data_IF_301676827272
#
_entry.id   IF_301676827272
#
_cell.length_a   1.000
_cell.length_b   1.000
_cell.length_c   1.000
_cell.angle_alpha   90.00
_cell.angle_beta   90.00
_cell.angle_gamma   90.00
#
_symmetry.space_group_name_H-M   'P 1'
#
loop_
_entity.id
_entity.type
_entity.pdbx_description
1 polymer ?
#
# COMPACT_ATOMS: atom_id res chain seq x y z
N UNK A 1 -43.41 -30.98 -17.73
CA UNK A 1 -42.08 -32.10 -18.07
C UNK A 1 -41.00 -31.18 -18.26
N UNK A 2 -40.00 -31.51 -17.56
CA UNK A 2 -38.93 -29.94 -17.49
C UNK A 2 -37.83 -30.07 -18.92
N UNK A 3 -37.82 -29.38 -19.22
CA UNK A 3 -37.18 -29.00 -20.58
C UNK A 3 -35.66 -29.72 -20.77
N UNK A 4 -35.39 -31.05 -21.56
CA UNK A 4 -34.49 -31.67 -21.35
C UNK A 4 -32.87 -31.42 -21.50
N UNK A 5 -33.18 -30.33 -22.53
CA UNK A 5 -31.45 -29.81 -22.74
C UNK A 5 -31.15 -28.29 -23.08
N UNK A 6 -32.25 -27.46 -22.38
CA UNK A 6 -32.24 -25.85 -22.41
C UNK A 6 -32.55 -25.10 -21.69
N UNK A 7 -31.75 -23.65 -21.03
CA UNK A 7 -32.48 -23.04 -20.59
C UNK A 7 -33.69 -22.45 -20.75
N UNK A 8 -34.93 -22.15 -19.56
CA UNK A 8 -36.24 -21.61 -19.67
C UNK A 8 -37.15 -22.30 -18.58
N UNK A 9 -38.39 -22.04 -18.42
CA UNK A 9 -39.14 -21.60 -17.45
C UNK A 9 -39.89 -23.25 -17.33
N UNK A 10 -40.42 -24.46 -16.56
CA UNK A 10 -40.90 -25.58 -16.79
C UNK A 10 -41.92 -25.45 -15.01
N UNK A 11 -43.00 -26.32 -14.99
CA UNK A 11 -43.82 -26.73 -14.16
C UNK A 11 -43.29 -27.83 -13.41
N UNK A 12 -43.52 -28.04 -12.11
CA UNK A 12 -43.17 -29.21 -11.34
C UNK A 12 -43.74 -28.91 -9.71
N UNK A 13 -44.73 -29.99 -10.09
CA UNK A 13 -45.50 -29.80 -8.51
C UNK A 13 -46.40 -28.38 -8.52
N UNK A 14 -46.77 -28.50 -9.74
CA UNK A 14 -47.74 -27.04 -9.55
C UNK A 14 -46.68 -25.86 -9.43
N UNK A 15 -45.63 -25.83 -8.91
CA UNK A 15 -44.47 -24.94 -9.18
C UNK A 15 -43.66 -24.51 -10.04
N UNK A 16 -43.64 -23.02 -10.62
CA UNK A 16 -42.67 -22.65 -11.49
C UNK A 16 -41.62 -22.60 -11.29
N UNK A 17 -40.64 -23.29 -12.06
CA UNK A 17 -39.29 -23.49 -12.21
C UNK A 17 -38.37 -22.70 -13.34
N UNK A 18 -37.42 -22.34 -13.20
CA UNK A 18 -36.31 -21.74 -14.05
C UNK A 18 -35.40 -22.41 -14.02
N UNK A 19 -34.80 -23.06 -14.86
CA UNK A 19 -33.19 -23.87 -15.41
C UNK A 19 -32.30 -23.19 -16.12
N UNK A 20 -31.39 -22.81 -15.52
CA UNK A 20 -30.09 -22.24 -16.16
C UNK A 20 -29.04 -23.03 -16.17
N UNK A 21 -28.57 -23.12 -17.47
CA UNK A 21 -26.92 -23.49 -17.67
C UNK A 21 -25.71 -22.98 -16.68
N UNK A 22 -24.96 -23.71 -16.56
CA UNK A 22 -24.38 -23.20 -15.99
C UNK A 22 -22.42 -24.09 -15.98
N UNK A 23 -21.99 -23.31 -17.07
CA UNK A 23 -20.61 -24.04 -17.69
C UNK A 23 -19.82 -24.55 -16.18
N UNK A 24 -19.40 -25.43 -16.09
CA UNK A 24 -17.88 -25.86 -14.97
C UNK A 24 -16.19 -25.60 -15.74
N UNK A 25 -15.51 -25.21 -14.75
CA UNK A 25 -14.24 -25.16 -15.88
C UNK A 25 -13.30 -26.50 -15.82
N UNK A 26 -14.34 -27.59 -14.98
CA UNK A 26 -13.54 -29.30 -15.76
C UNK A 26 -14.70 -30.24 -15.68
N UNK A 27 -15.08 -30.78 -17.13
CA UNK A 27 -15.91 -31.82 -17.68
C UNK A 27 -16.82 -31.99 -17.08
N UNK A 28 -18.07 -31.05 -16.94
CA UNK A 28 -19.25 -31.75 -16.25
C UNK A 28 -20.03 -30.45 -16.76
N UNK A 29 -21.01 -30.96 -16.71
CA UNK A 29 -21.94 -29.59 -17.61
C UNK A 29 -23.43 -29.94 -16.50
N UNK A 30 -23.74 -28.98 -15.41
CA UNK A 30 -24.79 -28.95 -14.58
C UNK A 30 -26.13 -27.77 -14.65
N UNK A 31 -26.95 -28.48 -14.95
CA UNK A 31 -28.07 -27.41 -15.21
C UNK A 31 -29.01 -27.19 -13.34
N UNK A 32 -29.15 -25.80 -12.66
CA UNK A 32 -29.48 -25.37 -11.88
C UNK A 32 -31.26 -25.15 -11.99
N UNK A 33 -31.71 -26.14 -11.39
CA UNK A 33 -33.31 -25.66 -11.33
C UNK A 33 -33.77 -24.68 -10.16
N UNK A 34 -34.81 -23.74 -10.21
CA UNK A 34 -34.47 -22.60 -9.27
C UNK A 34 -36.10 -23.01 -9.10
N UNK A 35 -36.81 -22.13 -7.71
CA UNK A 35 -38.07 -21.76 -7.93
C UNK A 35 -37.86 -19.99 -8.53
N UNK A 36 -38.73 -20.04 -9.04
CA UNK A 36 -39.04 -18.69 -9.18
C UNK A 36 -40.29 -18.34 -8.56
N UNK A 37 -40.07 -16.83 -8.15
CA UNK A 37 -40.16 -16.27 -6.64
C UNK A 37 -41.73 -15.21 -7.29
N UNK A 38 -42.79 -15.17 -6.68
CA UNK A 38 -43.70 -14.28 -7.06
C UNK A 38 -43.79 -13.42 -6.12
N UNK A 39 -43.80 -12.26 -6.39
CA UNK A 39 -43.50 -10.67 -5.96
C UNK A 39 -43.75 -10.51 -4.62
N UNK A 40 -44.79 -10.95 -4.09
CA UNK A 40 -45.27 -11.39 -3.29
C UNK A 40 -44.63 -11.69 -2.01
N UNK A 41 -43.70 -13.07 -2.34
CA UNK A 41 -42.71 -13.95 -1.60
C UNK A 41 -41.22 -12.97 -1.49
N UNK A 42 -40.93 -11.92 -2.12
CA UNK A 42 -39.47 -11.87 -2.51
C UNK A 42 -38.93 -11.04 -1.58
N UNK A 43 -39.82 -10.71 -0.30
CA UNK A 43 -39.45 -9.78 0.63
C UNK A 43 -39.22 -10.79 2.05
N UNK A 44 -39.97 -11.63 1.81
CA UNK A 44 -39.69 -12.93 2.92
C UNK A 44 -38.31 -13.62 2.52
N UNK A 45 -38.24 -13.70 1.21
CA UNK A 45 -37.01 -14.41 0.85
C UNK A 45 -35.40 -13.79 1.25
N UNK A 46 -35.74 -12.51 0.83
CA UNK A 46 -34.29 -11.45 1.19
C UNK A 46 -34.55 -11.59 2.78
N UNK A 47 -35.60 -11.04 3.60
CA UNK A 47 -35.14 -11.09 4.85
C UNK A 47 -34.22 -12.40 5.38
N UNK A 48 -35.07 -13.69 4.75
CA UNK A 48 -34.48 -14.77 5.23
C UNK A 48 -33.10 -14.89 4.27
N UNK A 49 -32.49 -14.75 3.44
CA UNK A 49 -31.35 -14.54 3.01
C UNK A 49 -30.34 -13.71 3.70
N UNK A 50 -30.52 -12.28 4.51
CA UNK A 50 -29.79 -11.64 4.83
C UNK A 50 -30.01 -11.15 5.99
N UNK A 51 -31.39 -11.25 6.91
CA UNK A 51 -31.69 -10.59 7.78
C UNK A 51 -31.87 -11.50 9.27
N UNK A 52 -31.64 -12.79 9.20
CA UNK A 52 -32.22 -13.68 10.22
C UNK A 52 -30.37 -13.71 11.18
N UNK A 53 -30.59 -14.30 12.24
CA UNK A 53 -29.33 -14.37 12.78
C UNK A 53 -28.45 -15.28 12.19
N UNK A 54 -28.94 -16.37 11.54
CA UNK A 54 -28.21 -17.83 10.33
C UNK A 54 -27.76 -17.25 9.27
N UNK A 55 -28.01 -16.39 9.09
CA UNK A 55 -27.62 -15.57 7.61
C UNK A 55 -26.75 -14.61 7.96
N UNK A 56 -26.45 -13.78 8.94
CA UNK A 56 -25.50 -13.18 9.84
C UNK A 56 -24.73 -11.52 8.96
N UNK A 57 -26.20 -11.15 8.24
CA UNK A 57 -25.74 -10.02 7.41
C UNK A 57 -24.78 -10.10 6.62
N UNK A 58 -24.40 -11.04 5.86
CA UNK A 58 -23.63 -10.90 5.03
C UNK A 58 -23.22 -9.94 3.77
N UNK A 59 -22.21 -9.32 3.15
CA UNK A 59 -22.52 -8.85 2.06
C UNK A 59 -23.48 -9.26 0.72
N UNK A 60 -23.98 -8.58 -0.15
CA UNK A 60 -24.74 -8.38 -1.30
C UNK A 60 -24.05 -9.42 -1.83
N UNK A 61 -22.90 -9.72 -2.57
CA UNK A 61 -22.35 -10.71 -3.20
C UNK A 61 -22.82 -12.12 -3.06
N UNK A 62 -22.46 -12.49 -1.34
CA UNK A 62 -22.51 -13.92 -0.86
C UNK A 62 -24.51 -13.75 -0.68
N UNK A 63 -24.92 -12.73 -0.14
CA UNK A 63 -26.20 -12.86 -0.14
C UNK A 63 -27.09 -13.14 -1.46
N UNK A 64 -26.46 -12.89 -2.83
CA UNK A 64 -27.08 -13.22 -4.16
C UNK A 64 -26.44 -14.94 -4.05
N UNK A 65 -25.64 -15.21 -3.74
CA UNK A 65 -24.65 -16.70 -4.17
C UNK A 65 -26.05 -17.48 -3.41
N UNK A 66 -26.04 -16.79 -1.79
CA UNK A 66 -27.31 -18.07 -1.37
C UNK A 66 -28.39 -18.15 -2.13
N UNK A 67 -29.37 -16.84 -2.08
CA UNK A 67 -30.18 -16.89 -2.57
C UNK A 67 -30.51 -17.81 -3.86
N UNK A 68 -29.32 -17.22 -4.93
CA UNK A 68 -29.52 -17.78 -6.25
C UNK A 68 -29.77 -19.56 -6.50
N UNK A 69 -29.19 -19.77 -5.25
CA UNK A 69 -28.44 -21.41 -5.28
C UNK A 69 -29.80 -22.39 -5.22
N UNK A 70 -31.19 -21.25 -4.60
CA UNK A 70 -32.55 -22.21 -4.79
C UNK A 70 -33.61 -21.40 -5.20
N UNK A 71 -33.21 -20.25 -5.62
CA UNK A 71 -34.67 -19.47 -5.87
C UNK A 71 -33.86 -18.05 -7.27
N UNK A 72 -35.37 -17.58 -7.82
CA UNK A 72 -34.91 -16.85 -9.10
C UNK A 72 -35.80 -16.20 -9.45
N UNK A 73 -35.78 -14.55 -9.78
CA UNK A 73 -36.43 -13.88 -10.74
C UNK A 73 -36.17 -12.83 -11.35
N UNK A 74 -36.41 -11.88 -11.99
CA UNK A 74 -35.67 -11.31 -12.90
C UNK A 74 -35.66 -9.86 -12.36
N UNK A 75 -34.17 -9.47 -12.14
CA UNK A 75 -33.96 -8.53 -11.42
C UNK A 75 -33.82 -9.02 -9.82
N UNK A 76 -33.29 -10.06 -9.40
CA UNK A 76 -33.07 -10.91 -8.09
C UNK A 76 -31.71 -9.91 -7.49
N UNK A 77 -30.27 -10.27 -8.39
CA UNK A 77 -29.57 -9.14 -8.23
C UNK A 77 -29.23 -7.95 -7.82
N UNK A 78 -29.96 -6.94 -8.38
CA UNK A 78 -30.26 -6.38 -8.20
C UNK A 78 -31.14 -5.71 -7.09
N UNK A 79 -32.22 -6.40 -6.84
CA UNK A 79 -32.96 -6.63 -5.49
C UNK A 79 -32.48 -6.80 -3.96
N UNK A 80 -31.57 -7.75 -4.32
CA UNK A 80 -30.25 -7.87 -3.11
C UNK A 80 -29.62 -6.92 -2.80
N UNK A 81 -28.95 -6.65 -3.49
CA UNK A 81 -28.44 -5.21 -3.48
C UNK A 81 -28.53 -4.19 -2.96
N UNK A 82 -30.22 -4.02 -3.20
CA UNK A 82 -30.84 -2.76 -2.70
C UNK A 82 -31.09 -2.53 -1.42
N UNK A 83 -31.68 -4.37 -0.90
CA UNK A 83 -32.46 -5.04 0.16
C UNK A 83 -31.08 -4.68 1.31
N UNK A 84 -29.91 -5.22 0.80
CA UNK A 84 -28.18 -4.88 2.07
C UNK A 84 -27.77 -4.23 1.77
N UNK A 85 -28.33 -2.73 1.20
CA UNK A 85 -28.27 -1.15 1.23
C UNK A 85 -29.26 -0.56 1.65
N UNK A 86 -30.05 -1.24 2.16
CA UNK A 86 -31.25 -0.33 3.13
C UNK A 86 -31.53 -0.83 4.70
N UNK A 87 -30.45 -2.04 5.01
CA UNK A 87 -30.41 -2.57 6.10
C UNK A 87 -30.39 -2.08 7.31
N UNK A 88 -30.93 -1.29 8.35
CA UNK A 88 -30.50 -0.63 9.22
C UNK A 88 -29.33 -1.24 9.82
N UNK A 89 -28.94 -2.29 10.10
CA UNK A 89 -27.74 -3.10 11.47
C UNK A 89 -27.43 -2.90 10.49
N UNK A 90 -26.58 -3.07 8.89
CA UNK A 90 -25.90 -3.00 8.08
C UNK A 90 -25.02 -1.77 8.24
N UNK A 91 -26.27 -0.93 7.99
CA UNK A 91 -25.85 0.78 7.66
C UNK A 91 -25.34 1.32 8.58
N UNK A 92 -25.65 1.14 9.52
CA UNK A 92 -24.98 1.66 11.51
C UNK A 92 -23.64 1.00 11.66
N UNK A 93 -23.12 0.02 10.65
CA UNK A 93 -21.98 -0.83 11.19
C UNK A 93 -20.70 -0.16 9.84
N UNK A 94 -21.68 0.06 8.83
CA UNK A 94 -20.49 -0.11 7.98
C UNK A 94 -19.91 1.64 7.97
N UNK A 95 -18.36 1.16 7.40
CA UNK A 95 -17.52 2.08 7.46
C UNK A 95 -18.24 3.04 5.98
N UNK A 96 -18.10 4.43 6.55
CA UNK A 96 -18.38 5.54 5.84
C UNK A 96 -17.53 5.38 5.23
N UNK A 97 -17.94 5.20 3.48
CA UNK A 97 -16.93 5.79 2.28
C UNK A 97 -16.41 6.59 2.55
N UNK A 98 -14.99 6.95 2.33
CA UNK A 98 -13.77 8.26 2.22
C UNK A 98 -14.95 9.10 1.67
N UNK A 99 -15.77 10.86 2.74
CA UNK A 99 -16.08 11.51 1.77
C UNK A 99 -14.90 11.94 0.38
N UNK A 100 -15.89 12.89 -0.82
CA UNK A 100 -14.84 13.41 -1.55
C UNK A 100 -13.60 14.19 -0.48
N UNK A 101 -12.29 13.80 -0.91
CA UNK A 101 -11.80 14.47 0.15
C UNK A 101 -11.44 15.94 -0.83
N UNK A 102 -11.67 17.05 0.22
CA UNK A 102 -11.57 18.85 0.40
C UNK A 102 -10.40 18.35 -0.51
N UNK A 103 -10.49 19.85 -1.59
CA UNK A 103 -8.92 19.77 -2.18
C UNK A 103 -7.89 19.83 -1.00
N UNK A 104 -6.77 19.25 -1.53
CA UNK A 104 -5.72 19.80 -0.81
C UNK A 104 -4.81 21.05 -0.84
N UNK A 105 -5.25 21.62 0.12
CA UNK A 105 -4.72 23.03 0.18
C UNK A 105 -2.67 23.04 0.79
N UNK A 106 -2.22 23.76 -0.96
CA UNK A 106 -0.49 23.24 -0.34
C UNK A 106 -0.07 23.57 0.89
N UNK A 107 0.34 22.92 2.02
CA UNK A 107 1.22 23.31 2.92
C UNK A 107 2.15 24.27 2.10
N UNK A 108 2.38 25.12 3.42
CA UNK A 108 3.52 26.77 3.08
C UNK A 108 5.04 25.74 3.10
N UNK A 109 5.64 25.79 2.10
CA UNK A 109 6.73 25.30 1.94
C UNK A 109 8.26 25.69 2.87
N UNK A 110 8.73 24.61 3.74
CA UNK A 110 9.49 25.47 4.64
C UNK A 110 10.54 25.01 4.35
N UNK A 111 11.44 26.14 3.60
CA UNK A 111 13.02 25.98 2.73
C UNK A 111 13.93 25.37 4.23
N UNK A 112 13.35 26.56 5.02
CA UNK A 112 15.09 26.19 5.72
C UNK A 112 14.91 25.06 7.48
N UNK A 113 15.82 24.25 7.64
CA UNK A 113 15.61 23.24 8.18
C UNK A 113 15.06 23.52 10.01
N UNK A 114 14.68 22.78 10.59
CA UNK A 114 14.35 22.84 11.91
C UNK A 114 13.37 23.74 11.87
N UNK A 115 12.92 25.01 11.63
CA UNK A 115 12.44 25.96 11.67
C UNK A 115 10.67 25.04 11.95
N UNK A 116 10.10 24.29 11.26
CA UNK A 116 9.11 23.86 11.27
C UNK A 116 9.01 22.16 11.42
N UNK A 117 8.87 21.66 13.05
CA UNK A 117 8.93 20.23 13.01
C UNK A 117 7.71 19.36 13.31
N UNK A 118 7.18 18.42 12.82
CA UNK A 118 6.68 17.48 13.49
C UNK A 118 6.70 16.11 14.65
N UNK A 119 5.87 15.99 15.88
CA UNK A 119 6.15 15.24 16.60
C UNK A 119 4.88 14.65 17.00
N UNK A 120 5.40 13.21 17.78
CA UNK A 120 4.43 12.28 17.81
C UNK A 120 5.81 11.07 19.01
N UNK A 121 4.60 10.84 19.26
CA UNK A 121 4.88 9.47 20.46
C UNK A 121 4.73 8.10 20.15
N UNK A 122 5.29 7.39 20.06
CA UNK A 122 4.76 5.85 19.15
C UNK A 122 5.06 4.88 20.23
N UNK A 123 4.31 4.29 21.31
CA UNK A 123 4.12 3.46 22.53
C UNK A 123 2.43 2.90 22.63
N UNK A 124 2.28 2.05 23.35
CA UNK A 124 3.68 1.23 24.41
C UNK A 124 4.03 0.17 23.32
N UNK A 125 5.55 0.47 23.80
CA UNK A 125 6.24 -0.78 22.91
C UNK A 125 6.97 -1.52 23.99
N UNK A 126 7.43 -2.86 23.77
CA UNK A 126 7.93 -4.12 25.05
C UNK A 126 9.06 -3.38 25.64
N UNK A 127 8.89 -3.06 27.24
CA UNK A 127 10.01 -2.50 27.90
C UNK A 127 11.48 -3.28 27.12
N UNK A 128 12.51 -1.78 27.16
CA UNK A 128 13.65 -2.45 26.90
C UNK A 128 14.19 -3.15 28.33
N UNK A 129 15.66 -3.76 27.66
CA UNK A 129 16.55 -3.94 29.27
C UNK A 129 16.85 -2.44 30.21
N UNK A 130 16.95 -1.43 29.04
CA UNK A 130 17.58 0.16 30.07
C UNK A 130 16.05 0.57 30.47
N UNK A 131 14.96 0.05 30.31
CA UNK A 131 13.59 0.59 30.49
C UNK A 131 13.01 1.45 29.92
N UNK A 132 12.92 1.58 28.63
CA UNK A 132 11.91 2.49 27.54
C UNK A 132 11.28 1.56 27.37
N UNK A 133 9.72 2.82 26.99
CA UNK A 133 9.04 1.93 26.50
C UNK A 133 8.30 2.94 25.07
N UNK A 134 8.76 3.83 25.15
CA UNK A 134 7.60 4.83 24.39
C UNK A 134 8.91 5.36 23.78
N UNK A 135 8.54 6.11 22.43
CA UNK A 135 9.85 6.70 21.27
C UNK A 135 8.75 8.13 21.36
N UNK A 136 9.67 9.52 21.45
CA UNK A 136 9.77 10.44 20.56
C UNK A 136 10.28 10.94 19.32
N UNK A 137 8.61 10.83 18.02
CA UNK A 137 9.56 11.06 16.96
C UNK A 137 9.42 12.16 16.32
N UNK A 138 10.15 13.04 16.02
CA UNK A 138 10.28 14.14 15.57
C UNK A 138 10.90 13.96 13.65
N UNK A 139 10.11 15.08 13.07
CA UNK A 139 10.37 14.93 11.63
C UNK A 139 10.61 16.35 11.52
N UNK A 140 11.76 16.72 10.89
CA UNK A 140 12.06 18.25 10.19
C UNK A 140 11.13 18.34 8.45
N UNK A 141 10.10 19.49 8.59
CA UNK A 141 9.11 19.91 7.22
C UNK A 141 9.94 19.92 6.05
N UNK A 142 11.44 20.57 6.40
CA UNK A 142 12.30 21.33 5.05
C UNK A 142 13.17 19.87 4.76
N UNK A 143 13.83 18.86 5.25
CA UNK A 143 14.70 18.48 5.04
C UNK A 143 14.02 16.76 5.23
N UNK A 144 12.84 16.89 5.45
CA UNK A 144 12.21 15.25 6.31
C UNK A 144 13.32 14.38 7.25
N UNK A 145 14.14 15.31 7.63
CA UNK A 145 15.23 14.77 8.79
C UNK A 145 14.62 13.98 10.24
N UNK A 146 14.33 12.67 9.91
CA UNK A 146 13.67 11.74 11.23
C UNK A 146 14.60 11.99 12.30
N UNK A 147 14.05 11.84 13.83
CA UNK A 147 14.37 11.49 14.99
C UNK A 147 13.76 11.23 15.73
N UNK A 148 14.61 9.91 16.53
CA UNK A 148 13.81 9.43 17.13
C UNK A 148 14.37 8.94 18.40
N UNK A 149 13.71 9.49 19.83
CA UNK A 149 14.40 9.85 21.02
C UNK A 149 13.43 8.51 22.09
N UNK A 150 14.18 7.59 22.88
CA UNK A 150 13.65 6.63 23.05
C UNK A 150 13.30 7.49 24.86
N UNK A 151 11.97 6.94 25.38
CA UNK A 151 11.58 7.47 26.36
C UNK A 151 10.64 6.44 27.54
N UNK A 152 11.18 6.69 28.71
CA UNK A 152 10.76 5.99 29.76
C UNK A 152 8.92 5.93 30.21
N UNK A 153 8.61 6.97 29.65
CA UNK A 153 7.44 8.16 29.80
C UNK A 153 6.61 8.70 28.96
N UNK A 154 5.50 8.89 29.22
CA UNK A 154 4.98 9.83 28.32
C UNK A 154 4.76 10.99 28.77
N UNK A 155 5.57 11.07 30.36
CA UNK A 155 5.01 12.71 31.07
C UNK A 155 5.50 13.72 30.52
N UNK A 156 4.61 15.05 30.35
CA UNK A 156 5.49 15.80 29.80
C UNK A 156 6.65 16.87 30.43
N UNK A 157 7.03 16.23 31.28
CA UNK A 157 8.31 16.69 31.91
C UNK A 157 9.58 15.52 31.14
N UNK A 158 8.80 14.34 30.79
CA UNK A 158 9.34 13.17 30.26
C UNK A 158 10.53 13.83 28.80
N UNK A 159 8.73 14.69 28.08
CA UNK A 159 8.83 15.29 26.78
C UNK A 159 9.76 16.37 26.44
N UNK A 160 9.60 17.34 27.72
CA UNK A 160 9.86 18.92 27.45
C UNK A 160 11.63 18.92 27.48
N UNK A 161 12.08 17.85 28.69
CA UNK A 161 13.83 17.62 28.77
C UNK A 161 14.02 17.20 27.67
N UNK A 162 13.41 15.68 26.58
CA UNK A 162 13.84 15.23 25.70
C UNK A 162 14.23 16.61 24.41
N UNK A 163 12.75 17.50 24.53
CA UNK A 163 12.80 18.19 23.37
C UNK A 163 13.88 19.09 23.88
N UNK A 164 14.35 19.45 25.42
CA UNK A 164 15.30 21.03 25.25
C UNK A 164 16.82 20.14 25.04
N UNK A 165 16.35 18.79 25.03
CA UNK A 165 18.45 18.46 24.50
C UNK A 165 18.59 17.98 22.65
N UNK A 166 17.22 18.12 22.08
CA UNK A 166 17.03 18.10 20.84
C UNK A 166 17.42 19.61 20.35
N UNK A 167 16.68 20.27 20.54
CA UNK A 167 17.08 21.44 20.50
C UNK A 167 18.26 22.41 20.77
N UNK A 168 18.83 22.07 21.65
CA UNK A 168 20.57 21.85 22.01
C UNK A 168 21.48 21.44 20.77
N UNK A 169 20.84 20.79 19.90
CA UNK A 169 21.96 20.26 18.98
C UNK A 169 21.58 20.84 17.59
N UNK A 170 20.23 21.09 17.11
CA UNK A 170 19.59 21.60 15.96
C UNK A 170 18.81 22.99 15.86
N UNK A 171 18.78 23.80 17.23
CA UNK A 171 18.08 25.27 17.00
C UNK A 171 16.85 24.90 17.64
N UNK A 172 15.98 26.01 17.98
CA UNK A 172 14.76 25.75 18.45
C UNK A 172 13.74 26.17 17.44
N UNK A 173 12.61 25.33 16.93
CA UNK A 173 11.78 25.28 15.77
C UNK A 173 10.93 26.68 16.43
N UNK A 174 10.46 27.29 14.89
CA UNK A 174 9.06 28.21 14.92
C UNK A 174 7.99 27.63 15.43
N UNK A 175 7.71 26.51 14.80
CA UNK A 175 6.62 25.92 14.82
C UNK A 175 6.68 24.08 15.24
N UNK A 176 5.64 23.80 15.68
CA UNK A 176 5.50 22.37 16.72
C UNK A 176 4.32 22.22 15.68
N UNK A 177 4.47 20.85 15.10
CA UNK A 177 2.99 20.11 14.66
C UNK A 177 2.63 19.01 15.67
N UNK A 178 1.74 18.76 16.74
CA UNK A 178 1.43 17.33 17.59
C UNK A 178 0.13 16.87 16.84
N UNK A 179 -0.48 16.25 17.96
CA UNK A 179 -1.74 16.04 17.88
C UNK A 179 -2.27 16.73 19.11
N UNK A 180 -3.55 16.29 20.02
CA UNK A 180 -4.01 17.32 20.60
C UNK A 180 -3.72 15.74 22.20
N UNK A 181 -2.58 15.32 22.63
CA UNK A 181 -2.33 14.49 23.01
C UNK A 181 -1.94 15.15 24.51
N UNK A 182 -2.44 14.78 25.81
CA UNK A 182 -2.02 15.47 27.02
C UNK A 182 -1.00 15.80 27.31
N UNK A 183 -0.16 14.84 27.07
CA UNK A 183 1.48 14.34 26.71
C UNK A 183 1.74 16.29 26.22
N UNK A 184 1.86 17.01 25.50
CA UNK A 184 1.92 17.98 24.31
C UNK A 184 0.90 19.46 24.20
N UNK A 185 0.34 18.98 25.85
CA UNK A 185 -1.01 20.07 25.73
C UNK A 185 -1.27 20.73 27.12
N UNK A 186 -0.13 20.41 27.95
CA UNK A 186 -0.01 20.30 29.44
C UNK A 186 0.54 21.72 29.87
N UNK A 187 0.16 22.24 31.12
CA UNK A 187 0.89 24.03 31.56
C UNK A 187 2.30 23.83 31.15
N UNK A 188 2.88 22.70 31.62
CA UNK A 188 4.23 22.71 31.88
C UNK A 188 5.11 22.85 30.01
N UNK A 189 4.30 22.39 29.45
CA UNK A 189 4.39 21.98 27.94
C UNK A 189 3.80 23.47 27.02
N UNK A 190 2.95 24.15 27.79
CA UNK A 190 2.79 25.65 27.20
C UNK A 190 3.82 26.45 27.22
N UNK A 191 4.11 26.35 28.88
CA UNK A 191 4.90 27.35 29.55
C UNK A 191 6.37 27.07 28.50
N UNK A 192 6.77 26.38 28.22
CA UNK A 192 8.06 25.70 27.59
C UNK A 192 7.94 26.05 26.08
N UNK A 193 7.01 26.23 25.40
CA UNK A 193 6.61 26.78 24.27
C UNK A 193 6.63 28.13 24.09
N UNK A 194 6.10 29.07 24.92
CA UNK A 194 6.09 30.74 25.16
C UNK A 194 7.15 30.83 25.54
N UNK A 195 8.10 29.77 26.78
CA UNK A 195 9.20 30.99 26.84
C UNK A 195 10.53 30.51 25.57
N UNK A 196 10.06 29.67 24.91
CA UNK A 196 11.32 29.13 24.05
C UNK A 196 10.88 30.01 22.36
N UNK A 197 9.37 30.98 22.59
CA UNK A 197 9.14 31.56 21.12
C UNK A 197 7.80 30.57 20.32
N UNK A 198 8.01 29.56 20.79
CA UNK A 198 7.16 28.39 20.02
C UNK A 198 6.01 28.44 19.44
N UNK A 199 5.35 28.62 18.57
CA UNK A 199 4.11 28.37 18.12
C UNK A 199 3.72 26.73 17.66
N UNK A 200 2.38 26.68 18.57
CA UNK A 200 2.39 25.70 18.88
C UNK A 200 1.09 25.05 17.14
N UNK A 201 1.22 24.62 16.54
CA UNK A 201 0.57 24.44 15.56
C UNK A 201 -0.75 22.96 16.01
N UNK A 202 -1.96 23.53 16.24
CA UNK A 202 -2.81 21.98 16.75
C UNK A 202 -3.59 21.00 15.31
N UNK A 203 -3.15 20.12 15.43
CA UNK A 203 -3.54 19.47 14.34
C UNK A 203 -5.14 19.36 14.53
N UNK A 204 -5.98 20.28 13.46
CA UNK A 204 -7.49 19.84 13.72
C UNK A 204 -8.05 18.95 13.00
N UNK A 205 -9.16 18.39 13.09
CA UNK A 205 -9.73 17.11 12.11
C UNK A 205 -9.60 17.64 10.46
N UNK A 206 -9.94 18.90 10.48
CA UNK A 206 -9.31 19.24 9.10
C UNK A 206 -8.18 19.47 8.18
N UNK A 207 -7.24 19.44 9.10
CA UNK A 207 -5.40 19.11 8.72
C UNK A 207 -4.79 17.92 8.77
N UNK A 208 -5.75 16.84 8.71
CA UNK A 208 -4.76 15.74 8.86
C UNK A 208 -3.60 15.50 8.56
N UNK A 209 -2.85 16.30 6.45
CA UNK A 209 -1.62 16.02 6.42
C UNK A 209 -0.29 16.88 7.03
N UNK A 210 -1.38 17.84 7.89
CA UNK A 210 0.48 18.42 9.20
C UNK A 210 0.69 17.35 9.56
N UNK A 211 0.13 16.62 10.44
CA UNK A 211 0.66 15.29 11.32
C UNK A 211 1.21 14.24 10.69
N UNK A 212 0.46 14.18 9.08
CA UNK A 212 0.66 12.95 8.14
C UNK A 212 2.28 12.91 7.62
N UNK A 213 3.22 13.95 7.99
CA UNK A 213 4.53 13.80 7.97
C UNK A 213 5.17 12.53 9.20
N UNK A 214 4.91 13.07 10.06
CA UNK A 214 5.08 11.95 11.34
C UNK A 214 4.54 10.29 11.41
N UNK A 215 3.49 10.49 10.95
CA UNK A 215 2.96 9.06 10.82
C UNK A 215 3.18 8.43 10.27
N UNK A 216 3.79 9.15 8.49
CA UNK A 216 3.92 7.94 7.72
C UNK A 216 5.95 7.48 8.25
N UNK A 217 6.48 8.85 8.76
CA UNK A 217 7.75 8.32 9.59
C UNK A 217 7.60 6.64 10.41
N UNK A 218 6.20 7.13 11.09
CA UNK A 218 5.95 5.84 12.57
C UNK A 218 5.75 4.79 11.86
N UNK A 219 5.23 4.76 10.56
CA UNK A 219 4.93 3.41 10.04
C UNK A 219 6.14 3.09 9.24
N UNK A 220 6.96 3.42 8.74
CA UNK A 220 8.53 2.80 8.41
C UNK A 220 9.26 2.74 9.56
N UNK A 221 9.39 3.16 10.38
CA UNK A 221 10.13 2.81 11.41
C UNK A 221 9.61 1.70 12.57
N UNK A 222 8.14 1.89 12.36
CA UNK A 222 7.85 0.32 12.95
C UNK A 222 7.93 -0.95 11.95
N UNK A 223 7.80 -0.99 10.73
CA UNK A 223 8.13 -1.60 9.50
C UNK A 223 9.25 -2.01 9.97
N UNK A 224 10.80 -0.96 10.16
CA UNK A 224 11.52 -1.17 10.12
C UNK A 224 12.16 -2.50 11.64
N UNK A 225 11.71 -1.60 12.87
CA UNK A 225 11.90 -2.42 14.60
C UNK A 225 11.54 -3.49 14.04
N UNK A 226 10.37 -4.32 13.67
CA UNK A 226 9.22 -5.48 13.46
C UNK A 226 10.33 -6.50 12.55
N UNK A 227 11.25 -5.60 11.71
CA UNK A 227 12.23 -7.08 11.04
C UNK A 227 13.24 -6.94 11.52
N UNK A 228 14.15 -6.38 12.10
CA UNK A 228 15.18 -6.23 13.43
C UNK A 228 15.12 -6.67 14.55
N UNK A 229 13.91 -6.75 14.91
CA UNK A 229 13.96 -6.60 16.74
C UNK A 229 13.14 -7.63 16.54
N UNK A 230 12.61 -8.74 15.95
CA UNK A 230 12.21 -9.99 15.74
C UNK A 230 11.83 -10.95 17.15
N UNK A 231 13.23 -11.58 17.59
CA UNK A 231 13.39 -12.34 18.68
C UNK A 231 13.59 -11.38 20.06
N UNK A 232 14.38 -10.45 19.78
CA UNK A 232 15.47 -9.33 20.72
C UNK A 232 14.38 -8.05 21.55
N UNK A 233 13.05 -8.58 21.46
CA UNK A 233 12.10 -7.17 21.44
C UNK A 233 12.31 -6.00 22.60
N UNK A 234 13.48 -6.81 23.47
CA UNK A 234 13.77 -5.42 24.99
C UNK A 234 15.06 -5.27 24.25
N UNK A 235 15.18 -4.86 23.15
CA UNK A 235 16.65 -3.87 22.89
C UNK A 235 16.45 -3.24 21.14
N UNK A 236 15.26 -3.16 21.21
CA UNK A 236 14.89 -2.18 20.18
C UNK A 236 15.52 -0.43 20.28
N UNK A 237 15.31 -0.15 21.52
CA UNK A 237 16.12 0.86 21.82
C UNK A 237 17.91 0.98 20.78
N UNK A 238 18.42 0.04 21.30
CA UNK A 238 19.66 0.01 20.54
C UNK A 238 19.88 0.07 19.12
N UNK A 239 18.80 -0.59 18.26
CA UNK A 239 18.63 -0.19 17.17
C UNK A 239 18.12 1.16 16.52
N UNK A 240 17.76 1.65 17.05
CA UNK A 240 17.16 3.33 16.75
C UNK A 240 18.01 4.29 15.79
N UNK A 241 19.33 4.10 15.98
CA UNK A 241 20.52 5.36 15.83
C UNK A 241 21.12 4.39 14.19
N UNK A 242 20.82 3.28 14.00
CA UNK A 242 20.61 2.91 12.41
C UNK A 242 19.77 2.59 11.65
N UNK A 243 18.62 2.54 12.12
CA UNK A 243 17.57 2.64 11.56
C UNK A 243 16.79 4.17 11.12
N UNK A 244 17.64 5.34 11.88
CA UNK A 244 17.37 6.64 11.08
C UNK A 244 18.43 7.05 10.21
N UNK A 245 19.72 6.00 10.62
CA UNK A 245 20.81 6.43 9.45
C UNK A 245 19.92 5.78 8.40
N UNK A 246 19.42 4.81 8.32
CA UNK A 246 18.95 4.06 7.08
C UNK A 246 17.70 4.47 6.50
N UNK A 247 17.58 5.50 7.40
CA UNK A 247 15.85 6.53 6.73
C UNK A 247 16.55 8.23 6.79
N UNK A 248 17.97 8.05 7.12
CA UNK A 248 18.42 9.89 6.67
C UNK A 248 19.28 9.78 5.45
N UNK A 249 19.89 8.46 5.12
CA UNK A 249 20.70 8.12 3.73
C UNK A 249 19.80 8.15 2.63
N UNK A 250 18.97 7.50 2.39
CA UNK A 250 17.79 7.23 1.46
C UNK A 250 16.96 8.40 0.98
N UNK A 251 17.14 8.82 -0.34
CA UNK A 251 16.47 9.83 -0.56
C UNK A 251 15.07 9.79 -0.44
N UNK A 252 14.18 10.90 -0.27
CA UNK A 252 12.59 10.67 -0.33
C UNK A 252 12.00 11.55 -1.33
N UNK A 253 10.83 10.24 -1.60
CA UNK A 253 10.59 10.78 -2.98
C UNK A 253 9.06 12.27 -2.78
N UNK A 254 9.10 12.93 -1.78
CA UNK A 254 8.59 14.33 -2.09
C UNK A 254 9.69 15.13 -2.35
N UNK A 255 11.25 14.72 -2.18
CA UNK A 255 12.51 15.76 -2.42
C UNK A 255 13.24 15.26 -3.47
N UNK A 256 13.26 14.33 -3.31
CA UNK A 256 14.26 14.04 -4.63
C UNK A 256 15.65 13.91 -4.06
N UNK A 257 15.78 14.47 -2.69
CA UNK A 257 17.07 14.36 -2.24
C UNK A 257 17.04 13.21 -1.07
N UNK A 258 18.10 13.38 -0.44
CA UNK A 258 18.16 12.05 1.08
C UNK A 258 17.94 13.32 2.23
N UNK A 259 17.32 12.83 2.96
CA UNK A 259 17.65 13.79 4.35
C UNK A 259 18.68 14.65 5.04
N UNK A 260 19.76 13.50 4.89
CA UNK A 260 21.12 13.93 5.48
C UNK A 260 21.91 14.90 4.02
N UNK A 261 21.34 14.56 3.24
CA UNK A 261 22.43 15.37 1.67
C UNK A 261 21.69 16.74 2.11
N UNK A 262 20.30 17.23 2.43
CA UNK A 262 19.34 18.47 2.51
C UNK A 262 20.17 19.01 3.88
N UNK A 263 20.53 18.22 5.14
CA UNK A 263 20.81 18.88 5.86
C UNK A 263 22.25 19.12 6.34
N UNK A 264 23.37 18.44 5.60
CA UNK A 264 24.33 18.49 5.69
C UNK A 264 25.53 19.18 4.51
N UNK A 265 24.76 19.14 3.35
CA UNK A 265 25.20 19.65 1.55
C UNK A 265 26.24 18.79 1.53
N UNK A 266 26.18 17.47 1.94
CA UNK A 266 27.05 16.23 1.00
C UNK A 266 26.04 15.14 1.29
N UNK A 267 26.97 14.13 0.19
CA UNK A 267 26.04 13.02 0.26
C UNK A 267 27.15 11.80 1.06
N UNK A 268 26.37 10.88 1.51
CA UNK A 268 27.36 9.75 1.89
C UNK A 268 27.61 8.16 1.08
N UNK A 269 29.01 8.45 0.40
CA UNK A 269 29.26 7.65 -0.41
C UNK A 269 29.25 6.02 -0.28
N UNK A 270 28.73 5.17 -0.91
CA UNK A 270 28.77 4.05 -0.88
C UNK A 270 30.11 3.47 -0.09
N UNK A 271 30.15 2.36 0.23
CA UNK A 271 31.25 1.38 0.95
C UNK A 271 32.00 0.90 -1.13
N UNK A 272 32.79 1.01 -1.31
CA UNK A 272 34.09 0.81 -2.56
C UNK A 272 33.41 -0.73 -2.88
N UNK A 273 32.98 -1.87 -1.89
CA UNK A 273 32.46 -3.23 -2.13
C UNK A 273 31.34 -3.10 -2.56
N UNK A 274 30.21 -2.02 -2.55
CA UNK A 274 28.68 -2.00 -2.59
C UNK A 274 28.68 -1.19 -3.93
N UNK A 275 29.59 -0.51 -4.66
CA UNK A 275 29.76 0.49 -5.75
C UNK A 275 29.38 -0.69 -7.29
N UNK A 276 30.47 -1.93 -6.92
CA UNK A 276 30.56 -2.70 -7.77
C UNK A 276 28.82 -3.46 -8.23
N UNK A 277 28.36 -3.73 -6.41
CA UNK A 277 26.85 -4.18 -6.58
C UNK A 277 25.99 -3.36 -7.48
N UNK A 278 26.05 -2.15 -7.46
CA UNK A 278 25.15 -1.27 -7.56
C UNK A 278 25.48 -0.78 -9.39
N UNK A 279 25.95 -1.98 -10.26
CA UNK A 279 26.17 -1.67 -11.11
C UNK A 279 24.83 -1.31 -12.14
N UNK A 280 24.62 -0.83 -13.09
CA UNK A 280 23.41 -0.91 -13.67
C UNK A 280 23.60 -0.55 -14.91
N UNK A 281 22.75 -1.38 -16.53
CA UNK A 281 22.88 -1.02 -17.55
C UNK A 281 21.66 -0.48 -18.61
N UNK A 282 22.41 0.99 -19.17
CA UNK A 282 21.55 1.51 -19.51
C UNK A 282 22.37 1.51 -21.19
N UNK A 283 21.06 2.31 -22.20
CA UNK A 283 21.49 2.26 -24.01
C UNK A 283 23.35 2.98 -23.47
N UNK A 284 23.81 3.81 -23.05
CA UNK A 284 24.70 4.62 -23.32
C UNK A 284 25.75 4.01 -22.13
N UNK A 285 25.85 2.83 -21.45
CA UNK A 285 26.85 2.02 -21.11
C UNK A 285 26.59 1.80 -20.12
N UNK A 286 28.06 0.88 -18.96
CA UNK A 286 27.79 0.13 -17.74
C UNK A 286 27.89 1.62 -16.53
N UNK A 287 27.01 1.94 -15.59
CA UNK A 287 27.15 2.81 -14.78
C UNK A 287 26.92 2.58 -13.46
N UNK A 288 27.46 2.98 -12.47
CA UNK A 288 27.54 2.75 -11.30
C UNK A 288 27.13 3.59 -10.28
N UNK A 289 26.54 3.20 -9.08
CA UNK A 289 25.94 4.57 -8.32
C UNK A 289 27.32 5.02 -7.16
N UNK A 290 27.48 5.77 -6.91
CA UNK A 290 28.48 6.68 -6.22
C UNK A 290 28.10 6.47 -5.02
N UNK A 291 26.76 6.60 -4.72
CA UNK A 291 26.18 7.05 -3.62
C UNK A 291 24.53 6.43 -3.05
N UNK A 292 23.65 6.08 -2.13
CA UNK A 292 22.37 5.29 -2.36
C UNK A 292 21.76 6.11 -3.46
N UNK A 293 21.01 5.61 -4.34
CA UNK A 293 19.98 5.91 -5.21
C UNK A 293 18.39 5.78 -4.46
N UNK A 294 18.09 6.16 -4.68
CA UNK A 294 16.23 6.04 -4.82
C UNK A 294 16.12 4.58 -4.90
N UNK A 295 14.95 4.19 -4.29
CA UNK A 295 14.50 3.02 -4.84
C UNK A 295 15.41 1.65 -4.62
N UNK A 296 16.40 1.82 -4.11
CA UNK A 296 17.31 0.77 -4.00
C UNK A 296 16.47 0.34 -2.32
N UNK A 297 15.95 0.17 -2.19
CA UNK A 297 15.35 -0.88 -1.18
C UNK A 297 15.48 -2.23 -2.28
N UNK A 298 16.54 -3.39 -1.78
CA UNK A 298 16.24 -4.64 -2.28
C UNK A 298 15.25 -5.05 -2.68
N UNK A 299 14.31 -4.82 -3.72
CA UNK A 299 14.35 -6.76 -5.00
C UNK A 299 14.73 -5.99 -6.84
N UNK A 300 14.71 -4.63 -7.53
CA UNK A 300 15.14 -4.15 -8.53
C UNK A 300 16.34 -4.79 -9.07
N UNK A 301 17.69 -4.02 -8.65
CA UNK A 301 18.54 -4.67 -8.73
C UNK A 301 18.87 -5.96 -9.09
N UNK A 302 18.64 -6.62 -7.55
CA UNK A 302 18.76 -7.96 -7.98
C UNK A 302 17.78 -8.72 -8.79
N UNK A 303 16.62 -8.22 -8.57
CA UNK A 303 15.79 -8.65 -9.66
C UNK A 303 16.18 -8.62 -11.08
N UNK A 304 16.65 -7.44 -11.38
CA UNK A 304 16.89 -6.84 -12.74
C UNK A 304 18.17 -8.20 -13.12
N UNK A 305 19.61 -8.17 -12.19
CA UNK A 305 20.42 -9.02 -12.94
C UNK A 305 20.08 -10.32 -12.91
N UNK A 306 19.31 -11.01 -12.00
CA UNK A 306 18.91 -11.94 -12.19
C UNK A 306 17.75 -12.35 -13.39
N UNK A 307 17.11 -11.33 -14.07
CA UNK A 307 16.20 -11.33 -15.39
C UNK A 307 17.74 -11.88 -16.23
N UNK A 308 18.61 -10.62 -16.48
CA UNK A 308 19.50 -10.21 -17.29
C UNK A 308 20.30 -11.55 -17.87
N UNK A 309 21.07 -12.26 -16.25
CA UNK A 309 22.09 -13.49 -16.42
C UNK A 309 20.96 -14.79 -16.60
N UNK A 310 20.04 -14.61 -16.13
CA UNK A 310 19.60 -16.44 -15.97
C UNK A 310 17.87 -16.59 -16.55
N UNK A 311 16.94 -15.19 -16.84
CA UNK A 311 16.00 -15.53 -17.25
C UNK A 311 16.01 -15.19 -18.45
N UNK A 312 16.70 -14.05 -18.91
CA UNK A 312 16.53 -13.74 -20.65
C UNK A 312 17.64 -13.77 -21.10
N UNK A 313 19.08 -14.47 -20.80
CA UNK A 313 20.09 -14.80 -21.21
C UNK A 313 20.11 -15.57 -22.39
N UNK A 314 20.45 -15.02 -23.83
CA UNK A 314 20.23 -15.78 -25.14
C UNK A 314 19.21 -15.47 -25.75
N UNK A 315 18.47 -14.32 -25.27
CA UNK A 315 17.11 -14.52 -25.90
C UNK A 315 16.88 -12.52 -26.51
N UNK A 316 17.92 -12.85 -27.89
CA UNK A 316 18.06 -11.00 -28.51
C UNK A 316 16.43 -10.49 -28.38
N UNK A 317 15.41 -10.88 -28.31
CA UNK A 317 13.91 -10.54 -28.27
C UNK A 317 13.20 -10.11 -27.03
N UNK A 318 13.82 -10.29 -25.83
CA UNK A 318 13.23 -10.18 -24.95
C UNK A 318 13.86 -8.83 -24.02
N UNK A 319 13.74 -8.09 -23.61
CA UNK A 319 14.79 -7.03 -22.53
C UNK A 319 13.84 -7.09 -21.13
N UNK A 320 14.87 -6.52 -20.06
CA UNK A 320 14.35 -6.34 -19.00
C UNK A 320 14.83 -4.82 -18.65
N UNK A 321 14.03 -3.60 -18.35
CA UNK A 321 14.53 -2.98 -17.89
C UNK A 321 12.93 -1.64 -16.63
N UNK A 322 13.20 -2.40 -15.43
CA UNK A 322 11.68 -2.70 -14.21
C UNK A 322 10.75 -3.50 -14.76
N UNK A 323 10.10 -3.50 -15.89
CA UNK A 323 9.14 -4.34 -16.20
C UNK A 323 9.76 -5.54 -17.64
N UNK A 324 9.18 -6.80 -17.70
CA UNK A 324 10.07 -7.57 -19.39
C UNK A 324 9.37 -7.26 -20.27
N UNK A 325 9.90 -6.44 -21.15
CA UNK A 325 9.11 -6.57 -22.74
C UNK A 325 9.67 -7.50 -23.56
N UNK A 326 9.14 -8.19 -24.11
CA UNK A 326 9.14 -9.13 -25.29
C UNK A 326 9.17 -9.01 -27.05
N UNK A 327 9.63 -8.33 -27.73
CA UNK A 327 9.11 -7.66 -29.63
C UNK A 327 9.40 -9.20 -30.04
N UNK A 328 8.62 -9.55 -30.64
CA UNK A 328 8.48 -10.25 -31.63
C UNK A 328 8.38 -10.15 -33.21
N UNK A 329 8.82 -10.30 -33.76
CA UNK A 329 8.61 -9.69 -35.52
C UNK A 329 7.59 -10.56 -36.30
N UNK A 330 6.76 -10.17 -37.20
CA UNK A 330 6.11 -9.43 -38.11
C UNK A 330 5.24 -11.15 -38.43
N UNK A 331 5.28 -12.60 -37.67
CA UNK A 331 4.61 -13.50 -37.79
C UNK A 331 3.82 -13.99 -36.37
N UNK A 332 2.60 -14.55 -36.84
CA UNK A 332 1.65 -14.46 -36.06
C UNK A 332 2.21 -15.81 -34.82
N UNK A 333 2.68 -16.71 -35.70
CA UNK A 333 3.58 -17.90 -34.82
C UNK A 333 4.93 -17.39 -33.81
N UNK A 334 5.70 -16.67 -34.52
CA UNK A 334 6.81 -16.19 -33.72
C UNK A 334 6.01 -15.48 -32.03
N UNK A 335 4.61 -14.85 -32.52
CA UNK A 335 4.10 -13.71 -31.37
C UNK A 335 3.72 -14.84 -30.20
N UNK A 336 3.30 -16.08 -30.30
CA UNK A 336 2.92 -17.18 -29.61
C UNK A 336 4.21 -18.22 -28.96
N UNK A 337 5.10 -18.35 -29.42
CA UNK A 337 6.53 -19.08 -29.17
C UNK A 337 7.43 -18.36 -28.16
N UNK A 338 7.87 -17.25 -29.10
CA UNK A 338 8.27 -16.10 -27.98
C UNK A 338 8.09 -15.79 -26.51
N UNK A 339 7.14 -15.59 -25.94
CA UNK A 339 6.39 -15.22 -24.67
C UNK A 339 6.33 -16.48 -23.74
N UNK A 340 5.96 -17.59 -24.69
CA UNK A 340 5.76 -18.96 -24.03
C UNK A 340 7.40 -19.26 -23.44
N UNK A 341 8.60 -19.01 -24.69
CA UNK A 341 9.96 -19.28 -23.53
C UNK A 341 10.39 -18.42 -22.62
N UNK A 342 9.86 -17.17 -22.84
CA UNK A 342 10.28 -16.32 -21.27
C UNK A 342 9.27 -16.69 -20.09
N UNK A 343 8.09 -17.19 -20.17
CA UNK A 343 7.30 -17.83 -19.65
C UNK A 343 7.83 -18.84 -18.84
N UNK A 344 8.27 -19.93 -19.64
CA UNK A 344 9.30 -21.28 -19.04
C UNK A 344 10.47 -20.93 -18.33
N UNK A 345 11.23 -19.64 -18.78
CA UNK A 345 12.37 -19.48 -17.83
C UNK A 345 12.03 -18.82 -16.59
N UNK A 346 10.65 -17.96 -16.94
CA UNK A 346 10.12 -17.73 -15.40
C UNK A 346 9.87 -18.44 -14.48
N UNK A 347 8.92 -19.64 -14.56
CA UNK A 347 9.22 -20.53 -13.93
C UNK A 347 10.12 -21.41 -13.51
N UNK A 348 11.03 -21.71 -14.18
CA UNK A 348 12.11 -22.16 -13.20
C UNK A 348 13.30 -21.52 -12.76
N UNK A 349 13.16 -20.33 -12.18
CA UNK A 349 13.84 -19.24 -11.73
C UNK A 349 12.59 -19.12 -10.48
N UNK A 350 11.63 -19.28 -10.22
CA UNK A 350 10.33 -19.69 -8.54
C UNK A 350 10.34 -17.68 -9.38
N UNK A 351 9.72 -17.55 -10.50
CA UNK A 351 9.62 -16.45 -10.61
C UNK A 351 7.96 -16.64 -11.13
N UNK A 352 7.17 -15.44 -10.38
CA UNK A 352 5.80 -15.88 -11.35
C UNK A 352 5.09 -14.08 -10.89
N UNK A 353 4.90 -14.00 -12.86
CA UNK A 353 4.56 -12.47 -13.27
C UNK A 353 3.35 -12.51 -12.86
N UNK A 354 2.75 -11.79 -12.20
CA UNK A 354 1.48 -10.78 -11.57
C UNK A 354 0.48 -10.92 -13.01
N UNK A 355 -0.58 -12.12 -13.14
CA UNK A 355 -1.40 -11.65 -14.47
C UNK A 355 -1.98 -10.77 -14.75
N UNK A 356 -2.69 -9.85 -13.15
CA UNK A 356 -2.99 -8.24 -13.42
C UNK A 356 -2.38 -7.48 -13.95
N UNK A 357 -1.17 -7.41 -13.90
CA UNK A 357 -0.17 -6.28 -14.90
C UNK A 357 0.66 -6.93 -16.35
N UNK A 358 0.21 -7.96 -16.37
CA UNK A 358 0.98 -8.71 -17.79
C UNK A 358 -0.05 -8.09 -19.18
N UNK A 359 0.70 -7.63 -19.72
CA UNK A 359 -0.39 -7.58 -21.40
C UNK A 359 0.61 -8.60 -22.40
N UNK A 360 -0.54 -8.96 -22.51
CA UNK A 360 -0.06 -10.09 -23.69
C UNK A 360 -0.57 -10.04 -24.96
N UNK A 361 -0.33 -10.06 -26.07
CA UNK A 361 -1.09 -9.99 -27.64
C UNK A 361 -1.53 -8.72 -27.89
N UNK A 362 -1.16 -7.67 -27.53
CA UNK A 362 -0.82 -6.18 -27.64
C UNK A 362 -0.28 -5.83 -28.84
N UNK A 363 -1.08 -5.07 -29.82
CA UNK A 363 -0.28 -4.46 -31.15
C UNK A 363 0.44 -3.20 -30.71
N UNK A 364 0.00 -2.19 -29.37
CA UNK A 364 0.89 -1.19 -29.24
C UNK A 364 0.38 -1.34 -27.50
N UNK A 365 1.74 -1.18 -26.96
CA UNK A 365 1.81 -1.07 -25.58
C UNK A 365 2.51 0.54 -25.05
N UNK A 366 1.89 1.00 -24.21
CA UNK A 366 2.20 2.54 -23.69
C UNK A 366 3.58 1.93 -22.57
N UNK A 367 4.52 2.34 -22.43
CA UNK A 367 5.12 2.65 -21.61
C UNK A 367 6.33 3.38 -21.14
N UNK A 368 6.33 3.94 -19.91
CA UNK A 368 7.33 5.32 -19.17
C UNK A 368 6.69 6.31 -19.79
N UNK A 369 5.22 6.55 -20.50
CA UNK A 369 4.78 7.69 -20.82
C UNK A 369 4.63 8.03 -22.56
N UNK A 370 5.36 7.06 -23.21
CA UNK A 370 5.85 6.65 -24.65
C UNK A 370 4.91 5.36 -25.49
N UNK A 371 3.94 5.95 -26.53
CA UNK A 371 3.33 4.47 -26.85
C UNK A 371 4.11 4.14 -28.03
N UNK A 372 4.51 2.92 -27.30
CA UNK A 372 5.41 2.26 -28.85
C UNK A 372 3.96 1.03 -29.25
N UNK A 373 4.55 1.19 -31.06
CA UNK A 373 3.30 0.68 -31.76
C UNK A 373 4.43 -0.84 -32.57
N UNK A 374 3.73 -1.51 -32.50
CA UNK A 374 4.84 -2.67 -32.79
C UNK A 374 4.11 -3.18 -34.55
N UNK A 375 4.70 -2.41 -35.72
CA UNK A 375 4.48 -3.02 -37.29
C UNK A 375 4.04 -1.61 -37.66
N UNK A 376 4.89 -0.71 -38.04
CA UNK A 376 4.77 0.21 -39.18
C UNK A 376 6.31 0.25 -39.77
N UNK A 377 6.93 -0.40 -40.48
CA UNK A 377 7.73 0.13 -41.61
C UNK A 377 7.42 -0.78 -43.06
N UNK A 378 6.80 -0.62 -44.21
CA UNK A 378 6.78 -1.13 -45.68
C UNK A 378 6.50 -2.68 -45.33
#
# INVERSE_FOLDING_TARGET
MAPQESDGYFFTNDLLMHRKYLPEEHNGTRFVDRIVVPESYRNEILRVGHTIPLSGHMGSKKTVERITAHFFWPGLSFDVRKYCATCPQCQVVARKLKSKRAPLRPVDIVTEPFKKIAIDIVGELPRTTTGYRYILTIVDYATRYPEAIPLRSTSSKAVADALIQYFSRVGIPDKIVSDQGSNFMSKLMAQLYEQLGITKIKTSVYHPQANGLVERFNGTLKSMLRKFVRERVQTWDKYLPYLLFASREVPCESTGYSPFELLYGRTIPLETSTIEKSAFISTEGLYEFLVMPFGMKTPPASLQRKMSEEVLQGLDFADAYIDVEVDTPTSFLQHLVEPQRVLQRLRECKLNPRSSKCKIAMSTVDFVGDRHSFGSSH
#
